data_IF_214853296048
#
_entry.id   IF_214853296048
#
_cell.length_a   1.000
_cell.length_b   1.000
_cell.length_c   1.000
_cell.angle_alpha   90.00
_cell.angle_beta   90.00
_cell.angle_gamma   90.00
#
_symmetry.space_group_name_H-M   'P 1'
#
loop_
_entity.id
_entity.type
_entity.pdbx_description
1 polymer ?
#
# COMPACT_ATOMS: atom_id res chain seq x y z
N UNK A 1 13.88 -4.91 -0.92
CA UNK A 1 13.77 -3.41 -1.31
C UNK A 1 14.25 -2.81 -2.57
N UNK A 2 15.46 -3.60 -3.41
CA UNK A 2 16.13 -2.88 -4.34
C UNK A 2 15.17 -2.82 -5.43
N UNK A 3 14.26 -3.31 -5.70
CA UNK A 3 13.44 -2.75 -6.83
C UNK A 3 12.44 -2.00 -6.83
N UNK A 4 12.33 -1.66 -5.51
CA UNK A 4 11.13 -0.21 -5.00
C UNK A 4 12.00 0.53 -4.66
N UNK A 5 12.98 0.96 -4.68
CA UNK A 5 14.53 1.97 -4.44
C UNK A 5 14.50 2.32 -5.87
N UNK A 6 14.54 1.43 -7.08
CA UNK A 6 14.98 1.80 -8.67
C UNK A 6 13.49 2.73 -9.15
N UNK A 7 12.39 1.68 -8.39
CA UNK A 7 11.06 2.28 -9.04
C UNK A 7 10.67 3.38 -8.25
N UNK A 8 11.37 3.92 -7.97
CA UNK A 8 10.71 5.14 -6.87
C UNK A 8 9.55 4.90 -5.46
N UNK A 9 8.69 3.42 -5.66
CA UNK A 9 8.10 3.16 -4.68
C UNK A 9 7.91 3.60 -3.21
N UNK A 10 6.93 4.59 -2.94
CA UNK A 10 7.35 5.16 -1.30
C UNK A 10 6.08 3.92 -0.53
N UNK A 11 4.68 3.89 -1.05
CA UNK A 11 3.95 2.49 -0.30
C UNK A 11 2.92 2.12 -1.45
N UNK A 12 2.43 0.91 -0.94
CA UNK A 12 1.71 0.43 -1.38
C UNK A 12 0.25 -0.14 -0.64
N UNK A 13 -0.64 -0.20 -1.72
CA UNK A 13 -2.10 -0.78 -0.35
C UNK A 13 -2.68 -1.84 -1.44
N UNK A 14 -3.16 -2.52 -0.60
CA UNK A 14 -3.17 -3.89 -1.25
C UNK A 14 -4.37 -4.70 0.26
N UNK A 15 -5.76 -5.02 -0.24
CA UNK A 15 -6.34 -6.21 0.61
C UNK A 15 -6.55 -5.24 2.06
N UNK A 16 -6.39 -4.14 2.55
CA UNK A 16 -6.42 -3.40 3.89
C UNK A 16 -4.96 -3.66 4.74
N UNK A 17 -3.91 -4.38 3.76
CA UNK A 17 -2.85 -3.80 4.18
C UNK A 17 -1.89 -2.50 3.55
N UNK A 18 -0.62 -2.06 4.08
CA UNK A 18 0.03 -1.25 3.49
C UNK A 18 1.41 -1.49 3.52
N UNK A 19 1.99 -1.79 2.10
CA UNK A 19 3.40 -2.30 2.10
C UNK A 19 4.25 -0.89 2.01
N UNK A 20 5.31 -1.21 2.79
CA UNK A 20 6.79 0.09 3.01
C UNK A 20 7.81 -0.11 2.53
N UNK A 21 8.55 0.34 2.23
CA UNK A 21 10.04 -0.46 1.72
C UNK A 21 11.03 -0.54 3.20
N UNK A 22 10.21 0.48 4.49
CA UNK A 22 11.08 0.21 5.36
C UNK A 22 10.53 -1.15 6.26
N UNK A 23 8.70 -1.25 6.34
CA UNK A 23 8.40 -2.51 7.25
C UNK A 23 7.94 -3.56 7.06
N UNK A 24 7.44 -3.58 4.84
CA UNK A 24 7.01 -4.64 4.90
C UNK A 24 5.89 -4.49 4.85
N UNK A 25 4.74 -4.99 5.09
CA UNK A 25 3.19 -5.15 4.87
C UNK A 25 2.57 -5.13 6.30
N UNK A 26 1.54 -4.22 6.71
CA UNK A 26 1.18 -3.96 7.64
C UNK A 26 -0.74 -3.94 7.83
N UNK A 27 -1.28 -4.08 8.64
CA UNK A 27 -2.66 -3.31 8.97
C UNK A 27 -2.48 -2.28 8.93
N UNK A 28 -3.42 -1.58 8.39
CA UNK A 28 -3.72 0.08 8.85
C UNK A 28 -5.25 -0.22 9.59
N UNK A 29 -5.49 0.78 10.18
CA UNK A 29 -6.72 1.21 10.99
C UNK A 29 -7.39 2.08 10.32
N UNK A 30 -8.98 2.30 9.94
CA UNK A 30 -9.64 3.22 9.35
C UNK A 30 -10.21 2.67 7.98
N UNK A 31 -10.32 1.61 7.63
CA UNK A 31 -11.43 1.03 6.82
C UNK A 31 -13.03 1.16 7.04
N UNK A 32 -13.71 1.76 6.59
CA UNK A 32 -14.96 2.16 6.91
C UNK A 32 -16.01 1.88 5.87
N UNK A 33 -15.93 0.25 5.68
CA UNK A 33 -16.39 -0.24 4.47
C UNK A 33 -17.02 0.53 3.79
N UNK A 34 -16.50 1.65 2.82
CA UNK A 34 -16.08 2.07 1.28
C UNK A 34 -15.36 1.24 0.82
N UNK A 35 -15.19 1.70 -0.47
CA UNK A 35 -14.75 0.87 -1.87
C UNK A 35 -13.31 1.21 -1.68
N UNK A 36 -13.44 2.48 -1.11
CA UNK A 36 -11.50 3.11 -1.65
C UNK A 36 -10.62 2.90 -0.27
N UNK A 37 -11.57 2.65 0.84
CA UNK A 37 -10.99 2.46 2.19
C UNK A 37 -10.77 0.53 2.07
N UNK A 38 -11.30 -0.20 1.24
CA UNK A 38 -11.32 -1.10 1.81
C UNK A 38 -10.38 -2.54 1.00
N UNK A 39 -10.21 -1.81 -0.40
CA UNK A 39 -8.99 -1.87 -1.30
C UNK A 39 -8.82 -3.32 -1.82
N UNK A 40 -10.13 -4.01 -1.75
CA UNK A 40 -9.97 -5.66 -2.20
C UNK A 40 -10.02 -5.55 -3.80
N UNK A 41 -9.73 -4.48 -4.49
CA UNK A 41 -9.90 -4.98 -6.02
C UNK A 41 -9.18 -3.36 -6.93
N UNK A 42 -8.57 -3.03 -6.06
CA UNK A 42 -7.51 -1.92 -6.63
C UNK A 42 -6.49 -1.81 -6.12
N UNK A 43 -4.94 -1.20 -7.13
CA UNK A 43 -4.34 -0.64 -5.97
C UNK A 43 -3.88 0.63 -5.64
N UNK A 44 -3.28 1.21 -5.01
CA UNK A 44 -2.83 2.73 -4.71
C UNK A 44 -1.02 2.47 -4.46
N UNK A 45 -0.83 3.46 -5.27
CA UNK A 45 0.12 3.34 -5.81
C UNK A 45 1.05 4.64 -6.01
N UNK A 46 2.29 5.15 -4.95
CA UNK A 46 2.83 5.98 -4.76
C UNK A 46 4.21 6.19 -5.45
N UNK A 47 4.90 6.85 -6.04
CA UNK A 47 5.99 7.02 -6.64
C UNK A 47 6.60 8.63 -7.01
N UNK A 48 7.73 8.67 -6.79
CA UNK A 48 8.25 9.95 -6.77
C UNK A 48 8.66 10.59 -8.74
#
# INVERSE_FOLDING_TARGET
MRNANTLGVLYVIWHRQVWTSAAGWYYYSGAGDDPSSDNTNHVHDSVY
#
